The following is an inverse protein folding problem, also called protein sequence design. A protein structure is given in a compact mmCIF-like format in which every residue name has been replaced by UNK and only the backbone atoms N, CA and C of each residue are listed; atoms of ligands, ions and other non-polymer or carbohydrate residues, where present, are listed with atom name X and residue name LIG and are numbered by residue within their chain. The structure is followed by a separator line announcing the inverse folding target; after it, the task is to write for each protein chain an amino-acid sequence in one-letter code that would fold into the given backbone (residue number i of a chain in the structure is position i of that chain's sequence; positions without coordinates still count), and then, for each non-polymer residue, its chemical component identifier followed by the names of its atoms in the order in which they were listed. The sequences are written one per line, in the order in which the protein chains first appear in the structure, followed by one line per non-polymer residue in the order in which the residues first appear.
data_IF_477538462627
#
_entry.id   IF_477538462627
#
_cell.length_a   1.000
_cell.length_b   1.000
_cell.length_c   1.000
_cell.angle_alpha   90.00
_cell.angle_beta   90.00
_cell.angle_gamma   90.00
#
_symmetry.space_group_name_H-M   'P 1'
#
loop_
_entity.id
_entity.type
_entity.pdbx_description
1 polymer ?
#
# COMPACT_ATOMS: atom_id res chain seq x y z
N UNK A 1 59.87 19.65 -0.40
CA UNK A 1 58.62 19.96 0.43
C UNK A 1 57.35 19.37 0.48
N UNK A 2 56.30 18.45 1.03
CA UNK A 2 55.27 18.23 0.27
C UNK A 2 53.98 19.07 0.44
N UNK A 3 53.40 19.38 -0.43
CA UNK A 3 52.32 20.08 -0.74
C UNK A 3 51.20 18.89 -0.99
N UNK A 4 50.05 18.74 0.48
CA UNK A 4 49.11 17.85 0.84
C UNK A 4 47.95 18.36 -0.38
N UNK A 5 47.38 17.50 -1.09
CA UNK A 5 46.30 17.32 -1.74
C UNK A 5 44.83 17.11 -0.73
N UNK A 6 44.13 18.50 -0.70
CA UNK A 6 43.10 18.24 -0.28
C UNK A 6 42.17 17.40 -0.89
N UNK A 7 42.06 16.05 -0.43
CA UNK A 7 40.31 15.01 -0.96
C UNK A 7 39.22 15.52 -0.34
N UNK A 8 38.79 16.89 -0.75
CA UNK A 8 36.90 17.13 0.05
C UNK A 8 36.46 15.70 -0.32
N UNK A 9 36.20 15.38 0.77
CA UNK A 9 34.97 14.33 0.55
C UNK A 9 33.75 14.67 0.81
N UNK A 10 33.03 14.39 -0.38
CA UNK A 10 31.16 14.68 -1.00
C UNK A 10 30.66 13.98 0.65
N UNK A 11 30.31 14.67 1.59
CA UNK A 11 29.68 13.94 2.22
C UNK A 11 28.24 13.74 1.54
N UNK A 12 27.73 12.31 0.98
CA UNK A 12 26.15 12.46 0.75
C UNK A 12 25.05 12.56 1.56
N UNK A 13 24.96 13.37 2.17
CA UNK A 13 23.79 13.84 2.92
C UNK A 13 22.82 12.75 2.88
N UNK A 14 21.85 11.68 3.29
CA UNK A 14 20.72 11.17 3.23
C UNK A 14 19.62 12.33 3.49
N UNK A 15 18.90 12.53 1.83
CA UNK A 15 17.70 13.78 2.48
C UNK A 15 17.28 12.78 3.84
N UNK A 16 16.11 13.45 4.41
CA UNK A 16 15.50 12.96 5.53
C UNK A 16 14.28 12.12 4.71
N UNK A 17 14.97 11.13 4.92
CA UNK A 17 13.47 9.82 4.40
C UNK A 17 12.85 9.72 5.63
N UNK A 18 11.40 9.91 5.13
CA UNK A 18 10.32 9.90 6.65
C UNK A 18 10.68 8.14 7.43
N UNK A 19 10.04 8.41 8.62
CA UNK A 19 10.63 7.14 9.73
C UNK A 19 10.04 6.14 8.38
N UNK A 20 10.65 4.73 8.18
CA UNK A 20 10.74 3.61 8.03
C UNK A 20 9.06 3.11 8.89
N UNK A 21 7.86 3.03 8.03
CA UNK A 21 6.42 2.68 8.62
C UNK A 21 6.99 1.50 9.39
N UNK A 22 6.29 1.32 11.06
CA UNK A 22 6.04 0.21 11.23
C UNK A 22 5.05 -0.38 11.37
N UNK A 23 4.72 -1.80 11.68
CA UNK A 23 3.15 -2.56 11.77
C UNK A 23 2.46 -1.78 11.83
N UNK A 24 2.02 -0.92 13.44
CA UNK A 24 1.51 -0.20 13.63
C UNK A 24 0.85 0.94 13.40
N UNK A 25 1.65 1.59 11.95
CA UNK A 25 1.07 2.52 11.08
C UNK A 25 0.62 2.05 10.20
N UNK A 26 0.98 0.72 9.48
CA UNK A 26 0.42 -0.13 8.20
C UNK A 26 -1.18 0.13 7.94
N UNK A 27 -2.07 -0.21 8.96
CA UNK A 27 -3.49 0.28 8.64
C UNK A 27 -3.57 1.83 8.22
N UNK A 28 -3.34 2.43 8.95
CA UNK A 28 -3.73 4.11 8.38
C UNK A 28 -2.91 3.87 7.29
N UNK A 29 -1.52 3.87 6.85
CA UNK A 29 -1.43 3.66 6.03
C UNK A 29 -2.15 2.98 4.68
N UNK A 30 -2.41 2.04 4.60
CA UNK A 30 -3.09 1.17 3.64
C UNK A 30 -4.54 2.00 3.63
N UNK A 31 -4.87 2.43 4.49
CA UNK A 31 -6.38 3.26 4.35
C UNK A 31 -6.11 4.47 3.41
N UNK A 32 -5.50 5.33 3.75
CA UNK A 32 -4.71 6.19 3.00
C UNK A 32 -4.38 5.97 1.26
N UNK A 33 -3.73 4.88 1.31
CA UNK A 33 -3.74 4.35 -0.03
C UNK A 33 -4.88 4.57 -0.85
N UNK A 34 -5.75 3.34 -0.56
CA UNK A 34 -7.12 3.05 -1.16
C UNK A 34 -7.90 4.18 -1.02
N UNK A 35 -8.22 5.35 -0.16
CA UNK A 35 -9.22 6.45 -0.05
C UNK A 35 -8.73 7.08 -0.87
N UNK A 36 -7.39 7.08 -1.61
CA UNK A 36 -7.03 8.24 -2.77
C UNK A 36 -7.27 8.06 -4.05
N UNK A 37 -7.81 6.84 -4.19
CA UNK A 37 -7.85 5.81 -5.35
C UNK A 37 -9.02 6.11 -5.58
N UNK A 38 -9.92 6.14 -5.03
CA UNK A 38 -11.73 5.61 -4.85
C UNK A 38 -12.85 6.48 -4.03
N UNK A 39 -12.03 7.81 -3.31
CA UNK A 39 -12.71 8.52 -2.54
C UNK A 39 -13.79 8.13 -1.93
N UNK A 40 -13.54 7.07 -0.99
CA UNK A 40 -14.54 6.50 -0.11
C UNK A 40 -14.14 6.97 1.48
N UNK A 41 -14.91 6.87 2.15
CA UNK A 41 -14.10 7.23 3.98
C UNK A 41 -13.46 5.92 4.04
N UNK A 42 -12.52 6.50 5.49
CA UNK A 42 -11.78 5.35 5.61
C UNK A 42 -12.63 4.04 6.22
N UNK A 43 -14.20 4.57 6.80
CA UNK A 43 -14.75 3.60 7.33
C UNK A 43 -15.45 2.53 6.33
N UNK A 44 -15.43 2.89 5.57
CA UNK A 44 -15.93 1.82 4.35
C UNK A 44 -14.76 1.33 3.86
N UNK A 45 -13.23 1.28 4.45
CA UNK A 45 -12.50 0.17 4.12
C UNK A 45 -11.43 -0.69 5.23
N UNK A 46 -11.99 -2.07 5.50
CA UNK A 46 -12.23 -3.00 5.97
C UNK A 46 -10.75 -3.83 5.63
N UNK A 47 -9.28 -3.97 6.62
CA UNK A 47 -8.73 -4.36 6.53
C UNK A 47 -8.97 -6.02 7.05
N UNK A 48 -8.51 -7.38 6.04
CA UNK A 48 -8.51 -8.58 6.32
C UNK A 48 -7.35 -8.95 7.06
N UNK A 49 -6.16 -8.75 6.33
CA UNK A 49 -4.95 -9.30 6.61
C UNK A 49 -3.91 -7.86 6.49
N UNK A 50 -2.69 -7.63 7.30
CA UNK A 50 -1.81 -6.80 7.30
C UNK A 50 -0.22 -7.62 7.96
N UNK A 51 0.51 -7.73 7.02
CA UNK A 51 1.86 -8.31 7.46
C UNK A 51 3.40 -8.14 6.72
N UNK A 52 4.53 -8.34 7.32
CA UNK A 52 5.83 -8.21 6.42
C UNK A 52 5.14 -8.90 5.48
N UNK A 53 5.92 -8.04 4.19
CA UNK A 53 5.80 -8.95 3.17
C UNK A 53 7.45 -9.88 2.98
N UNK A 54 7.18 -11.40 2.62
CA UNK A 54 8.60 -12.03 2.36
C UNK A 54 9.13 -11.94 1.21
N UNK A 55 8.47 -11.23 -0.14
CA UNK A 55 8.70 -10.95 -1.31
C UNK A 55 9.29 -9.57 -1.80
N UNK A 56 8.79 -8.41 -0.93
CA UNK A 56 8.79 -7.42 -1.34
C UNK A 56 9.04 -6.57 0.06
N UNK A 57 10.01 -5.75 0.37
CA UNK A 57 10.52 -4.72 1.59
C UNK A 57 9.23 -3.89 1.63
N UNK A 58 8.73 -3.84 3.35
CA UNK A 58 7.51 -3.80 3.89
C UNK A 58 6.57 -4.70 4.27
N UNK A 59 5.09 -3.76 3.90
CA UNK A 59 3.89 -5.17 4.51
C UNK A 59 3.04 -5.11 3.24
N UNK A 60 2.82 -6.06 3.33
CA UNK A 60 1.46 -6.41 2.61
C UNK A 60 0.12 -5.90 3.65
N UNK A 61 -0.59 -5.61 2.71
CA UNK A 61 -2.16 -5.32 3.43
C UNK A 61 -3.37 -5.67 2.12
N UNK A 62 -4.14 -6.55 2.43
CA UNK A 62 -5.04 -6.76 1.46
C UNK A 62 -6.32 -6.71 2.83
N UNK A 63 -7.61 -6.15 1.79
CA UNK A 63 -8.49 -6.16 2.04
C UNK A 63 -10.38 -5.84 1.22
N UNK A 64 -11.23 -5.58 1.85
CA UNK A 64 -12.26 -5.06 1.30
C UNK A 64 -13.02 -3.54 1.43
N UNK A 65 -13.37 -2.95 0.45
CA UNK A 65 -13.95 -1.61 0.43
C UNK A 65 -15.83 -1.84 0.75
N UNK A 66 -16.24 -1.25 1.09
CA UNK A 66 -17.88 -1.60 1.15
C UNK A 66 -17.99 -0.83 -0.48
N UNK A 67 -19.52 -1.16 -1.31
CA UNK A 67 -19.05 -1.05 -2.79
C UNK A 67 -19.96 0.36 -2.59
N UNK A 68 -19.62 1.41 -3.11
CA UNK A 68 -20.54 2.54 -3.57
C UNK A 68 -21.65 1.80 -4.45
N UNK A 69 -22.35 1.99 -4.56
CA UNK A 69 -23.77 1.27 -5.35
C UNK A 69 -23.93 2.38 -6.85
N UNK A 70 -23.27 1.53 -7.13
CA UNK A 70 -23.28 2.84 -8.98
C UNK A 70 -24.93 2.64 -9.54
N UNK A 71 -25.08 3.43 -10.61
CA UNK A 71 -26.43 3.93 -10.57
C UNK A 71 -26.87 2.56 -11.52
N UNK A 72 -27.49 1.94 -11.34
CA UNK A 72 -28.26 1.11 -11.94
C UNK A 72 -28.09 -0.55 -11.49
N UNK A 73 -28.43 -0.58 -10.38
CA UNK A 73 -27.87 -2.25 -9.96
C UNK A 73 -28.75 -2.96 -8.82
N UNK A 74 -29.80 -3.76 -9.14
CA UNK A 74 -30.45 -4.57 -7.81
C UNK A 74 -29.48 -5.66 -7.53
N UNK A 75 -28.43 -5.54 -7.12
CA UNK A 75 -27.39 -6.50 -6.50
C UNK A 75 -26.67 -6.04 -5.35
N UNK A 76 -26.76 -6.89 -4.44
CA UNK A 76 -25.87 -6.45 -2.99
C UNK A 76 -24.58 -5.51 -3.36
N UNK A 77 -23.65 -4.44 -2.67
CA UNK A 77 -22.90 -3.96 -3.51
C UNK A 77 -21.57 -4.98 -3.43
N UNK A 78 -21.33 -5.45 -4.42
CA UNK A 78 -19.95 -7.00 -3.88
C UNK A 78 -18.74 -6.05 -3.56
N UNK A 79 -18.16 -6.29 -2.49
CA UNK A 79 -17.63 -5.86 -1.79
C UNK A 79 -15.77 -5.62 -2.18
N UNK A 80 -15.65 -4.38 -2.95
CA UNK A 80 -14.37 -4.59 -3.79
C UNK A 80 -13.07 -4.70 -2.93
N UNK A 81 -12.52 -5.54 -3.63
CA UNK A 81 -11.64 -5.97 -2.69
C UNK A 81 -10.03 -5.65 -3.36
N UNK A 82 -8.85 -5.19 -2.66
CA UNK A 82 -7.98 -4.38 -2.27
C UNK A 82 -6.77 -5.01 -2.34
N UNK A 83 -5.27 -4.61 -2.85
CA UNK A 83 -4.29 -5.07 -2.71
C UNK A 83 -2.78 -3.60 -2.14
N UNK A 84 -1.96 -3.39 -1.35
CA UNK A 84 -1.27 -2.48 -1.03
C UNK A 84 0.16 -2.92 -0.23
N UNK A 85 0.86 -2.45 -0.83
CA UNK A 85 2.31 -2.88 -0.44
C UNK A 85 3.16 -1.45 0.17
N UNK A 86 3.25 -1.39 2.22
CA UNK A 86 3.76 -0.33 2.71
C UNK A 86 5.03 -0.69 2.62
N UNK A 87 6.16 0.65 2.68
CA UNK A 87 6.13 1.66 2.78
C UNK A 87 5.07 2.30 1.00
N UNK A 88 4.69 1.62 0.19
CA UNK A 88 4.50 2.00 -1.43
C UNK A 88 2.58 3.01 -1.06
N UNK A 89 2.57 3.72 -1.49
CA UNK A 89 1.28 4.49 -1.82
C UNK A 89 0.43 3.89 -2.62
N UNK A 90 0.89 3.00 -3.59
CA UNK A 90 -0.22 2.13 -4.24
C UNK A 90 -1.16 1.20 -3.73
N UNK A 91 -2.41 1.69 -3.99
CA UNK A 91 -3.34 0.27 -4.25
C UNK A 91 -3.79 -0.23 -5.15
N UNK A 92 -4.29 -1.44 -5.59
CA UNK A 92 -4.92 -2.18 -6.46
C UNK A 92 -6.06 -2.67 -6.07
N UNK A 93 -7.07 -2.11 -6.95
CA UNK A 93 -8.38 -2.67 -6.12
C UNK A 93 -8.85 -3.67 -7.49
N UNK A 94 -10.35 -4.23 -7.35
CA UNK A 94 -10.64 -5.58 -8.80
C UNK A 94 -10.80 -4.28 -9.95
N UNK A 95 -11.25 -3.23 -9.77
CA UNK A 95 -11.76 -2.70 -11.11
C UNK A 95 -10.22 -2.06 -11.40
N UNK A 96 -8.94 -2.24 -10.96
CA UNK A 96 -7.44 -1.86 -12.14
C UNK A 96 -7.67 -3.16 -12.56
N UNK A 97 -7.78 -4.68 -12.65
CA UNK A 97 -8.02 -5.88 -12.67
C UNK A 97 -8.22 -7.05 -11.72
N UNK A 98 -9.11 -7.74 -12.09
CA UNK A 98 -9.67 -8.92 -11.08
C UNK A 98 -8.52 -9.85 -11.30
N UNK A 99 -8.25 -10.02 -12.05
CA UNK A 99 -6.83 -11.31 -12.18
C UNK A 99 -5.50 -10.98 -11.29
N UNK A 100 -5.45 -9.80 -11.53
CA UNK A 100 -4.33 -8.88 -10.64
C UNK A 100 -4.33 -8.93 -9.37
N UNK A 101 -5.30 -8.40 -8.79
CA UNK A 101 -6.25 -8.43 -7.42
C UNK A 101 -6.29 -10.21 -6.46
N UNK A 102 -6.24 -10.88 -7.52
CA UNK A 102 -6.57 -12.31 -7.44
C UNK A 102 -5.21 -13.08 -7.24
N UNK A 103 -4.44 -12.73 -8.11
CA UNK A 103 -2.58 -13.01 -8.24
C UNK A 103 -2.25 -12.69 -6.45
N UNK A 104 -1.94 -11.79 -6.41
CA UNK A 104 -1.53 -10.74 -5.23
C UNK A 104 -2.29 -11.34 -4.18
N UNK A 105 -3.40 -11.63 -4.15
CA UNK A 105 -4.47 -12.44 -2.97
C UNK A 105 -4.05 -13.72 -2.76
N UNK A 106 -3.65 -14.04 -3.97
CA UNK A 106 -3.25 -15.96 -3.73
C UNK A 106 -2.02 -15.98 -2.74
N UNK A 107 -0.90 -15.03 -3.52
CA UNK A 107 0.20 -15.46 -3.75
C UNK A 107 0.86 -14.75 -2.37
N UNK A 108 -0.06 -14.01 -1.38
CA UNK A 108 0.28 -13.26 -0.20
C UNK A 108 -0.35 -13.90 0.55
N UNK A 109 -1.33 -15.12 0.71
CA UNK A 109 -2.32 -15.92 1.41
C UNK A 109 -3.26 -15.16 2.38
N UNK A 110 -4.20 -14.00 1.45
CA UNK A 110 -4.98 -13.11 2.04
C UNK A 110 -7.15 -14.25 1.54
N UNK A 111 -6.82 -15.29 2.71
CA UNK A 111 -8.18 -15.59 2.60
C UNK A 111 -9.03 -15.30 3.54
#
# INVERSE_FOLDING_TARGET
MKHLLMAGGILLVAAPGEAVPTIADVPALAKAAVARRIDVPASAIHILAAKPSSKMPGFVVCGRVDGTSGPGGESTPEAERFFVIIPGDFAILDQDGKSLVDTYWFENHCE
#
